data_IF_977724767475
#
_entry.id   IF_977724767475
#
_cell.length_a   1.000
_cell.length_b   1.000
_cell.length_c   1.000
_cell.angle_alpha   90.00
_cell.angle_beta   90.00
_cell.angle_gamma   90.00
#
_symmetry.space_group_name_H-M   'P 1'
#
loop_
_entity.id
_entity.type
_entity.pdbx_description
1 polymer ?
#
# COMPACT_ATOMS: atom_id res chain seq x y z
N UNK A 1 3.19 -2.82 19.22
CA UNK A 1 2.25 -2.15 18.32
C UNK A 1 1.37 -2.75 17.31
N UNK A 2 0.35 -2.56 17.18
CA UNK A 2 -0.69 -3.10 16.14
C UNK A 2 -1.26 -2.06 14.88
N UNK A 3 -0.68 -2.50 13.86
CA UNK A 3 -1.63 -1.52 12.70
C UNK A 3 -2.29 -2.39 11.93
N UNK A 4 -3.54 -2.26 12.48
CA UNK A 4 -4.65 -3.07 11.57
C UNK A 4 -5.07 -2.32 9.82
N UNK A 5 -5.41 -3.69 8.70
CA UNK A 5 -4.91 -2.99 7.70
C UNK A 5 -6.94 -3.54 7.15
N UNK A 6 -7.34 -2.32 6.27
CA UNK A 6 -8.53 -2.41 5.40
C UNK A 6 -7.78 -2.46 3.89
N UNK A 7 -8.17 -3.44 3.14
CA UNK A 7 -7.90 -3.70 1.66
C UNK A 7 -9.29 -3.25 1.07
N UNK A 8 -9.26 -1.94 0.18
CA UNK A 8 -10.40 -1.63 -0.60
C UNK A 8 -10.56 -2.21 -2.17
N UNK A 9 -11.47 -2.77 -2.41
CA UNK A 9 -11.95 -3.20 -3.58
C UNK A 9 -13.53 -3.15 -4.04
N UNK A 10 -13.47 -2.49 -5.29
CA UNK A 10 -14.73 -1.57 -5.78
C UNK A 10 -15.43 -1.11 -4.60
N UNK A 11 -14.75 -0.02 -3.48
CA UNK A 11 -15.85 0.84 -2.84
C UNK A 11 -16.10 0.28 -1.48
N UNK A 12 -15.67 -1.33 -1.16
CA UNK A 12 -16.11 -1.50 -0.40
C UNK A 12 -14.42 -2.36 0.59
N UNK A 13 -14.82 -2.62 2.18
CA UNK A 13 -13.66 -3.53 2.54
C UNK A 13 -13.63 -5.30 2.57
N UNK A 14 -12.26 -5.52 1.43
CA UNK A 14 -12.17 -7.15 1.57
C UNK A 14 -11.18 -7.75 2.16
N UNK A 15 -11.07 -9.06 2.15
CA UNK A 15 -10.13 -10.03 2.74
C UNK A 15 -9.83 -11.32 1.52
N UNK A 16 -8.70 -10.84 0.85
CA UNK A 16 -8.47 -11.83 -0.29
C UNK A 16 -7.68 -12.89 0.23
N UNK A 17 -7.82 -14.43 0.46
CA UNK A 17 -6.94 -15.26 0.68
C UNK A 17 -5.41 -15.28 -0.64
N UNK A 18 -3.87 -15.40 -0.41
CA UNK A 18 -3.57 -15.18 -0.97
C UNK A 18 -3.03 -14.14 -2.20
N UNK A 19 -3.89 -13.10 -1.84
CA UNK A 19 -4.51 -11.65 -3.07
C UNK A 19 -4.86 -12.41 -4.27
N UNK A 20 -6.09 -13.21 -3.81
CA UNK A 20 -6.80 -13.83 -5.33
C UNK A 20 -8.25 -14.19 -4.50
N UNK A 21 -8.53 -14.99 -3.77
CA UNK A 21 -9.78 -15.64 -3.27
C UNK A 21 -10.65 -14.43 -2.44
N UNK A 22 -11.12 -14.31 -2.92
CA UNK A 22 -12.43 -13.18 -1.72
C UNK A 22 -13.13 -14.00 -1.04
N UNK A 23 -12.55 -13.94 0.49
CA UNK A 23 -13.26 -14.55 1.62
C UNK A 23 -14.63 -13.52 2.43
N UNK A 24 -13.69 -12.16 2.78
CA UNK A 24 -14.13 -12.02 3.60
C UNK A 24 -14.91 -10.32 2.39
N UNK A 25 -16.12 -9.88 3.41
CA UNK A 25 -16.38 -8.48 2.44
C UNK A 25 -17.62 -7.84 3.14
N UNK A 26 -17.32 -6.71 3.15
CA UNK A 26 -18.03 -5.28 4.46
C UNK A 26 -18.55 -4.21 3.56
N UNK A 27 -19.58 -3.98 3.32
CA UNK A 27 -19.81 -2.64 2.64
C UNK A 27 -19.31 -1.49 3.19
N UNK A 28 -19.17 -1.33 4.04
CA UNK A 28 -19.11 -0.16 4.69
C UNK A 28 -17.32 0.27 5.56
N UNK A 29 -16.39 0.41 4.56
CA UNK A 29 -14.98 0.53 5.42
C UNK A 29 -14.62 1.51 6.09
N UNK A 30 -15.58 2.51 6.33
CA UNK A 30 -16.29 3.44 6.88
C UNK A 30 -15.97 3.27 8.78
N UNK A 31 -16.52 2.12 8.86
CA UNK A 31 -17.23 1.45 10.08
C UNK A 31 -16.00 0.79 10.63
N UNK A 32 -15.62 0.00 9.12
CA UNK A 32 -14.52 -0.52 10.03
C UNK A 32 -13.15 0.24 10.42
N UNK A 33 -12.98 1.53 9.59
CA UNK A 33 -12.14 2.80 9.89
C UNK A 33 -12.41 2.80 11.65
N UNK A 34 -13.57 3.69 12.21
CA UNK A 34 -13.72 3.93 13.34
C UNK A 34 -13.83 2.79 14.64
N UNK A 35 -13.59 1.60 14.01
CA UNK A 35 -13.42 0.67 15.01
C UNK A 35 -12.22 0.20 15.32
N UNK A 36 -11.35 0.64 14.21
CA UNK A 36 -9.83 0.14 13.88
C UNK A 36 -8.99 1.56 14.69
N UNK A 37 -9.72 2.84 14.75
CA UNK A 37 -8.84 3.83 14.87
C UNK A 37 -8.13 4.00 16.30
N UNK A 38 -9.03 3.18 17.33
CA UNK A 38 -8.14 2.59 18.70
C UNK A 38 -6.89 2.30 18.65
N UNK A 39 -6.58 1.70 17.25
CA UNK A 39 -5.24 1.42 17.47
C UNK A 39 -4.01 2.45 16.89
N UNK A 40 -4.48 3.81 17.04
CA UNK A 40 -3.41 4.59 16.67
C UNK A 40 -3.50 5.04 15.18
N UNK A 41 -2.99 3.92 14.42
CA UNK A 41 -2.76 4.43 12.97
C UNK A 41 -3.11 2.97 12.47
N UNK A 42 -3.72 3.11 10.56
CA UNK A 42 -4.40 2.04 9.72
C UNK A 42 -3.62 1.88 8.43
N UNK A 43 -3.60 0.55 8.11
CA UNK A 43 -3.03 0.53 6.99
C UNK A 43 -4.37 0.61 6.15
N UNK A 44 -4.53 1.35 5.07
CA UNK A 44 -5.38 1.48 3.82
C UNK A 44 -4.74 0.67 2.46
N UNK A 45 -5.04 -0.40 1.97
CA UNK A 45 -4.25 -0.58 0.84
C UNK A 45 -5.64 -0.58 -0.39
N UNK A 46 -5.59 0.17 -1.42
CA UNK A 46 -6.54 0.28 -2.51
C UNK A 46 -6.21 -1.14 -3.41
N UNK A 47 -6.54 -2.09 -3.44
CA UNK A 47 -6.59 -3.22 -4.53
C UNK A 47 -7.12 -2.72 -6.27
N UNK A 48 -7.99 -2.16 -5.87
CA UNK A 48 -8.37 -1.74 -7.05
C UNK A 48 -7.44 -0.71 -8.19
N UNK A 49 -6.75 0.45 -7.54
CA UNK A 49 -5.49 0.84 -7.83
C UNK A 49 -4.19 0.23 -7.93
N UNK A 50 -3.89 -0.59 -7.32
CA UNK A 50 -3.20 -2.07 -7.61
C UNK A 50 -3.58 -2.75 -8.97
N UNK A 51 -4.37 -2.96 -8.91
CA UNK A 51 -4.82 -3.78 -10.25
C UNK A 51 -4.81 -2.88 -11.62
N UNK A 52 -5.28 -1.57 -11.24
CA UNK A 52 -5.28 -0.40 -12.33
C UNK A 52 -6.57 -0.60 -12.84
N UNK A 53 -7.32 -0.93 -12.55
CA UNK A 53 -9.02 -0.92 -12.20
C UNK A 53 -9.58 0.03 -11.92
N UNK A 54 -8.85 0.99 -11.47
CA UNK A 54 -9.47 2.06 -10.67
C UNK A 54 -9.30 2.91 -9.52
N UNK A 55 -9.36 3.69 -8.90
CA UNK A 55 -9.18 4.47 -7.34
C UNK A 55 -10.84 4.44 -6.34
N UNK A 56 -10.13 4.39 -5.10
CA UNK A 56 -10.93 4.48 -4.07
C UNK A 56 -10.82 5.63 -3.26
N UNK A 57 -10.24 6.60 -4.32
CA UNK A 57 -9.68 8.27 -3.70
C UNK A 57 -10.83 9.02 -2.72
N UNK A 58 -12.00 8.68 -2.76
CA UNK A 58 -13.12 9.92 -2.31
C UNK A 58 -13.23 8.94 -0.54
N UNK A 59 -13.34 7.40 -0.96
CA UNK A 59 -13.27 6.44 0.47
C UNK A 59 -11.92 6.72 1.43
N UNK A 60 -10.49 6.62 0.78
CA UNK A 60 -9.19 6.72 1.21
C UNK A 60 -9.52 8.19 1.84
N UNK A 61 -9.67 9.57 1.28
CA UNK A 61 -10.00 10.74 2.08
C UNK A 61 -10.93 10.58 3.31
N UNK A 62 -11.69 9.87 3.09
CA UNK A 62 -13.22 10.22 4.29
C UNK A 62 -11.92 9.39 5.41
N UNK A 63 -11.48 7.70 5.77
CA UNK A 63 -10.68 7.18 6.25
C UNK A 63 -9.66 7.85 6.88
N UNK A 64 -9.10 9.02 6.42
CA UNK A 64 -7.40 9.07 6.45
C UNK A 64 -8.34 11.17 7.54
N UNK A 65 -9.38 11.28 7.13
CA UNK A 65 -9.95 12.29 7.87
C UNK A 65 -10.42 11.33 9.62
N UNK A 66 -10.40 10.40 9.92
CA UNK A 66 -11.01 9.83 11.23
C UNK A 66 -9.57 9.07 12.07
N UNK A 67 -8.63 8.60 11.22
CA UNK A 67 -7.72 8.07 11.78
C UNK A 67 -6.13 8.42 11.23
N UNK A 68 -5.32 7.96 11.62
CA UNK A 68 -3.79 8.34 11.39
C UNK A 68 -3.36 7.22 10.19
N UNK A 69 -3.40 7.29 9.01
CA UNK A 69 -3.05 6.55 7.55
C UNK A 69 -1.93 5.88 7.11
N UNK A 70 -1.69 4.75 6.76
CA UNK A 70 -0.81 4.83 6.32
C UNK A 70 -1.34 4.32 5.03
N UNK A 71 -1.03 4.34 3.76
CA UNK A 71 -1.87 4.25 2.33
C UNK A 71 -1.02 3.27 1.52
N UNK A 72 -1.64 2.17 0.99
CA UNK A 72 -0.47 1.50 -0.10
C UNK A 72 -2.21 1.42 -1.32
N UNK A 73 -1.53 1.17 -2.48
CA UNK A 73 -1.73 0.59 -3.76
C UNK A 73 -1.86 1.58 -5.07
N UNK A 74 -1.44 1.11 -6.01
CA UNK A 74 -1.46 2.01 -7.57
C UNK A 74 0.09 2.76 -7.50
N UNK A 75 0.25 3.35 -6.94
CA UNK A 75 1.36 4.65 -6.65
C UNK A 75 2.86 4.11 -7.23
N UNK A 76 2.76 4.38 -8.87
CA UNK A 76 3.55 4.20 -10.02
C UNK A 76 4.18 5.48 -10.48
N UNK A 77 3.96 6.57 -9.58
CA UNK A 77 5.30 8.17 -9.62
C UNK A 77 4.83 9.05 -8.58
N UNK A 78 5.80 9.85 -8.39
CA UNK A 78 5.28 10.87 -7.21
C UNK A 78 4.14 11.43 -7.28
N UNK A 79 3.38 11.87 -8.12
CA UNK A 79 2.30 12.57 -8.40
C UNK A 79 0.82 11.85 -7.65
N UNK A 80 1.40 10.56 -7.75
CA UNK A 80 0.15 10.13 -7.17
C UNK A 80 0.52 9.42 -5.57
N UNK A 81 1.93 9.89 -4.86
CA UNK A 81 2.00 9.85 -4.08
C UNK A 81 1.49 11.23 -3.31
N UNK A 82 1.82 12.21 -3.85
CA UNK A 82 1.46 13.79 -3.55
C UNK A 82 -0.13 13.54 -3.32
N UNK A 83 -0.62 13.19 -4.50
CA UNK A 83 -1.91 13.20 -3.86
C UNK A 83 -2.63 12.26 -3.06
N UNK A 84 -2.26 11.24 -2.62
CA UNK A 84 -2.29 10.56 -1.48
C UNK A 84 -2.50 11.27 -0.07
N UNK A 85 -1.12 11.93 0.03
CA UNK A 85 -0.98 12.60 0.95
C UNK A 85 -1.63 13.81 1.06
N UNK A 86 -1.89 14.64 0.05
CA UNK A 86 -2.69 15.33 0.20
C UNK A 86 -4.27 15.14 0.69
N UNK A 87 -4.40 14.16 0.79
CA UNK A 87 -5.80 13.51 1.02
C UNK A 87 -6.10 12.74 2.63
N UNK A 88 -4.68 13.61 3.17
CA UNK A 88 -4.89 12.85 4.89
C UNK A 88 -3.77 11.62 5.01
N UNK A 89 -2.98 11.03 3.91
CA UNK A 89 -2.25 10.12 4.70
C UNK A 89 -0.79 10.60 5.15
N UNK A 90 -0.63 10.02 6.37
CA UNK A 90 0.43 10.39 6.96
C UNK A 90 2.31 9.49 6.39
N UNK A 91 1.75 8.29 5.86
CA UNK A 91 2.74 7.79 5.16
C UNK A 91 1.84 6.67 3.93
N UNK A 92 2.56 6.61 2.72
CA UNK A 92 2.43 6.16 1.55
C UNK A 92 3.42 4.80 1.83
N UNK A 93 2.76 3.49 1.06
CA UNK A 93 3.11 2.27 1.04
C UNK A 93 3.02 1.70 -0.47
N UNK A 94 4.95 1.58 -0.66
CA UNK A 94 5.29 1.33 -2.15
C UNK A 94 5.72 -0.19 -2.09
N UNK A 95 4.87 -0.91 -2.98
CA UNK A 95 5.22 -1.92 -3.06
C UNK A 95 5.86 -2.76 -4.02
N UNK A 96 5.53 -3.03 -5.39
CA UNK A 96 6.32 -3.59 -6.40
C UNK A 96 7.07 -2.89 -7.18
N UNK A 97 6.43 -1.19 -7.77
CA UNK A 97 7.28 -0.67 -7.90
C UNK A 97 8.73 0.25 -7.31
N UNK A 98 8.97 0.04 -6.32
CA UNK A 98 10.43 0.09 -5.75
C UNK A 98 11.36 -1.11 -6.07
N UNK A 99 10.80 -1.81 -6.71
CA UNK A 99 11.75 -2.72 -7.85
C UNK A 99 11.40 -3.00 -9.37
N UNK A 100 12.22 -2.67 -9.88
CA UNK A 100 12.17 -2.88 -11.63
C UNK A 100 12.57 -3.79 -12.56
N UNK A 101 12.97 -4.51 -13.26
CA UNK A 101 13.94 -5.12 -13.59
C UNK A 101 14.82 -6.59 -13.03
N UNK A 102 14.20 -6.65 -12.02
CA UNK A 102 14.95 -7.55 -11.16
C UNK A 102 15.70 -6.60 -10.13
N UNK A 103 15.79 -5.57 -9.80
CA UNK A 103 16.46 -4.63 -9.06
C UNK A 103 15.83 -3.65 -8.80
N UNK A 104 16.67 -2.92 -7.47
CA UNK A 104 15.90 -1.60 -6.81
C UNK A 104 15.79 -0.25 -7.96
N UNK A 105 14.13 0.33 -8.02
CA UNK A 105 14.20 1.13 -8.67
C UNK A 105 14.44 2.39 -7.82
N UNK A 106 15.99 3.15 -7.95
CA UNK A 106 16.64 4.14 -7.18
C UNK A 106 16.05 5.54 -7.94
N UNK A 107 15.98 5.31 -8.97
CA UNK A 107 15.18 6.39 -9.45
C UNK A 107 13.97 7.00 -9.48
N UNK A 108 13.06 5.73 -9.18
CA UNK A 108 11.54 5.88 -8.48
C UNK A 108 11.74 6.38 -6.80
N UNK A 109 12.06 5.18 -6.39
CA UNK A 109 12.64 6.33 -4.53
C UNK A 109 13.60 7.61 -4.58
N UNK A 110 14.11 7.76 -5.58
CA UNK A 110 14.74 9.58 -4.92
C UNK A 110 13.71 9.90 -5.88
N UNK A 111 12.57 10.05 -6.50
CA UNK A 111 11.79 10.78 -7.09
C UNK A 111 11.28 10.90 -5.81
N UNK A 112 10.33 9.99 -5.28
CA UNK A 112 9.59 9.56 -4.09
C UNK A 112 9.69 10.89 -2.75
N UNK A 113 11.41 10.20 -2.59
CA UNK A 113 11.89 11.44 -1.05
C UNK A 113 12.03 12.19 -1.63
N UNK A 114 11.79 13.19 -3.09
CA UNK A 114 11.93 14.65 -3.17
C UNK A 114 10.56 15.12 -3.52
N UNK A 115 9.73 14.56 -3.34
CA UNK A 115 8.62 15.05 -3.94
C UNK A 115 7.85 14.93 -1.96
N UNK A 116 7.77 13.84 -1.24
CA UNK A 116 7.17 13.64 0.05
C UNK A 116 7.93 13.61 0.90
N UNK A 117 9.02 13.33 1.03
CA UNK A 117 9.88 13.29 2.11
C UNK A 117 10.40 11.68 2.77
N UNK A 118 11.58 11.16 2.73
CA UNK A 118 11.74 9.64 3.43
C UNK A 118 10.70 9.49 4.69
N UNK A 119 10.17 10.35 5.41
CA UNK A 119 9.45 9.72 7.07
C UNK A 119 7.82 9.68 6.37
N UNK A 120 7.44 9.60 5.09
CA UNK A 120 6.53 10.17 4.71
C UNK A 120 6.44 8.56 3.50
N UNK A 121 7.43 7.68 3.52
CA UNK A 121 7.99 6.60 2.78
C UNK A 121 7.79 5.16 3.84
N UNK A 122 7.11 4.35 3.03
CA UNK A 122 6.72 2.62 3.48
C UNK A 122 7.23 1.88 2.56
N UNK A 123 8.35 1.11 2.35
CA UNK A 123 8.73 -0.01 1.58
C UNK A 123 8.03 -1.24 1.82
N UNK A 124 6.78 -1.83 1.21
CA UNK A 124 6.72 -3.12 1.83
C UNK A 124 7.46 -4.04 1.03
N UNK A 125 7.53 -4.89 1.37
CA UNK A 125 8.73 -6.01 0.80
C UNK A 125 7.96 -7.59 0.98
N UNK A 126 7.61 -7.85 0.02
CA UNK A 126 7.06 -9.92 -0.09
C UNK A 126 8.06 -10.79 -0.33
N UNK A 127 8.50 -11.19 0.34
CA UNK A 127 9.64 -12.47 0.35
C UNK A 127 9.04 -14.09 0.10
N UNK A 128 9.26 -14.70 -0.74
CA UNK A 128 9.16 -16.20 -0.57
C UNK A 128 10.71 -17.07 -0.75
N UNK A 129 10.87 -17.95 0.13
CA UNK A 129 11.84 -19.04 0.25
C UNK A 129 13.29 -17.72 0.64
N UNK A 130 13.05 -16.55 1.09
CA UNK A 130 14.01 -15.54 0.91
C UNK A 130 14.55 -14.75 -0.11
N UNK A 131 13.79 -15.09 -1.07
CA UNK A 131 13.77 -14.14 -2.41
C UNK A 131 12.72 -13.45 -2.71
N UNK A 132 12.77 -12.11 -2.44
CA UNK A 132 11.94 -10.65 -3.30
C UNK A 132 11.34 -11.43 -4.22
N UNK A 133 9.50 -11.14 -3.88
CA UNK A 133 9.03 -11.26 -5.28
C UNK A 133 7.74 -10.03 -5.20
N UNK A 134 7.09 -9.77 -6.55
CA UNK A 134 6.36 -8.52 -7.42
C UNK A 134 5.55 -8.93 -8.00
N UNK A 135 4.82 -8.12 -8.09
CA UNK A 135 3.05 -8.63 -9.17
C UNK A 135 1.98 -9.39 -8.41
N UNK A 136 2.10 -8.70 -7.10
CA UNK A 136 1.34 -10.23 -6.33
C UNK A 136 1.67 -11.58 -5.92
N UNK A 137 3.05 -12.02 -5.77
CA UNK A 137 3.77 -13.19 -5.63
C UNK A 137 4.00 -13.91 -6.95
N UNK A 138 4.07 -13.24 -7.72
CA UNK A 138 3.95 -13.87 -9.49
C UNK A 138 5.21 -13.85 -9.93
N UNK A 139 6.00 -13.13 -9.79
CA UNK A 139 7.32 -12.87 -10.11
C UNK A 139 8.41 -12.60 -9.22
N UNK A 140 9.29 -13.88 -9.93
CA UNK A 140 10.57 -13.91 -8.36
C UNK A 140 11.93 -13.09 -9.02
N UNK A 141 12.20 -12.37 -8.40
CA UNK A 141 13.39 -11.23 -8.82
C UNK A 141 14.51 -11.65 -8.85
N UNK A 142 15.02 -12.96 -8.43
CA UNK A 142 16.67 -13.19 -7.95
C UNK A 142 16.82 -12.51 -6.90
N UNK A 143 16.12 -11.63 -6.46
CA UNK A 143 17.13 -10.48 -5.50
C UNK A 143 17.26 -11.32 -3.71
N UNK A 144 17.70 -11.50 -2.89
CA UNK A 144 17.55 -12.10 -1.64
C UNK A 144 17.50 -10.57 -1.06
N UNK A 145 16.58 -11.07 0.47
CA UNK A 145 16.07 -10.20 0.78
C UNK A 145 17.13 -9.65 1.76
N UNK A 146 17.51 -10.35 3.02
CA UNK A 146 18.56 -10.16 3.31
C UNK A 146 19.74 -9.00 3.07
N UNK A 147 20.22 -8.97 1.67
CA UNK A 147 21.13 -8.72 1.02
C UNK A 147 20.79 -7.16 0.26
N UNK A 148 19.25 -7.30 0.12
CA UNK A 148 18.39 -5.77 -0.04
C UNK A 148 18.56 -4.71 0.88
N UNK A 149 18.11 -5.55 2.03
CA UNK A 149 17.85 -5.05 3.10
C UNK A 149 18.79 -4.68 3.97
N UNK A 150 19.65 -3.30 4.19
CA UNK A 150 20.59 -3.20 5.15
C UNK A 150 20.26 -1.92 6.01
#
# INVERSE_FOLDING_TARGET
MIVPSIDLMNGKAVQLKQGKDKILERENPIDLAKEFNKFNEIAVIDLDAAMGKGKNDGIIKKICGLADCRVGGGIKDADRARELISRGASKIIIGSKAFENDQINHQFLSSLNSAIGRQQIIIAIDAFEGEIVTQAWKHKTGLKLFEVVK
#
